data_IF_553913401286
#
_entry.id   IF_553913401286
#
_cell.length_a   1.000
_cell.length_b   1.000
_cell.length_c   1.000
_cell.angle_alpha   90.00
_cell.angle_beta   90.00
_cell.angle_gamma   90.00
#
_symmetry.space_group_name_H-M   'P 1'
#
loop_
_entity.id
_entity.type
_entity.pdbx_description
1 polymer ?
#
# COMPACT_ATOMS: atom_id res chain seq x y z
N UNK A 1 2.24 18.83 -19.47
CA UNK A 1 1.72 17.14 -19.43
C UNK A 1 0.42 17.23 -19.10
N UNK A 2 -0.24 16.45 -19.70
CA UNK A 2 -1.38 16.34 -19.52
C UNK A 2 -1.91 15.43 -18.27
N UNK A 3 -2.44 16.07 -17.65
CA UNK A 3 -3.16 14.77 -15.99
C UNK A 3 -3.88 14.29 -16.50
N UNK A 4 -4.02 12.63 -16.41
CA UNK A 4 -4.44 11.99 -16.32
C UNK A 4 -5.67 12.17 -15.70
N UNK A 5 -6.84 12.66 -16.54
CA UNK A 5 -7.96 12.65 -15.51
C UNK A 5 -8.62 11.20 -16.43
N UNK A 6 -9.34 10.44 -15.15
CA UNK A 6 -10.27 9.11 -15.44
C UNK A 6 -11.16 9.92 -15.94
N UNK A 7 -12.06 9.06 -16.66
CA UNK A 7 -13.19 9.57 -17.04
C UNK A 7 -14.64 9.97 -16.13
N UNK A 8 -15.63 10.16 -15.91
CA UNK A 8 -16.11 10.82 -15.24
C UNK A 8 -16.65 9.71 -14.54
N UNK A 9 -16.91 8.14 -15.24
CA UNK A 9 -17.76 7.35 -14.86
C UNK A 9 -16.63 6.26 -13.66
N UNK A 10 -15.65 6.09 -13.73
CA UNK A 10 -14.29 5.53 -13.33
C UNK A 10 -14.07 6.49 -12.01
N UNK A 11 -14.62 8.07 -12.20
CA UNK A 11 -14.20 8.77 -10.92
C UNK A 11 -15.44 8.59 -9.62
N UNK A 12 -16.12 8.27 -10.51
CA UNK A 12 -17.53 7.83 -9.30
C UNK A 12 -17.87 6.68 -8.92
N UNK A 13 -16.86 5.52 -9.53
CA UNK A 13 -17.14 4.10 -8.89
C UNK A 13 -16.04 3.87 -8.11
N UNK A 14 -14.62 4.94 -8.63
CA UNK A 14 -13.77 4.72 -7.31
C UNK A 14 -14.36 5.35 -6.28
N UNK A 15 -15.02 6.61 -6.16
CA UNK A 15 -15.78 7.13 -5.42
C UNK A 15 -16.08 6.19 -4.12
N UNK A 16 -17.56 5.50 -4.73
CA UNK A 16 -18.25 4.66 -4.21
C UNK A 16 -17.34 3.68 -3.39
N UNK A 17 -16.18 2.79 -4.22
CA UNK A 17 -15.51 2.03 -3.37
C UNK A 17 -14.74 2.57 -2.35
N UNK A 18 -14.88 3.53 -2.37
CA UNK A 18 -13.68 4.30 -0.95
C UNK A 18 -14.74 4.37 -0.32
N UNK A 19 -15.60 4.87 -0.33
CA UNK A 19 -16.88 4.65 0.81
C UNK A 19 -17.52 3.81 0.74
N UNK A 20 -17.45 2.41 0.00
CA UNK A 20 -17.75 1.54 0.98
C UNK A 20 -16.79 0.51 1.51
N UNK A 21 -15.31 0.77 1.22
CA UNK A 21 -14.48 0.15 1.95
C UNK A 21 -14.40 0.88 3.32
N UNK A 22 -14.44 2.40 3.52
CA UNK A 22 -14.77 3.13 4.87
C UNK A 22 -15.27 2.28 5.54
N UNK A 23 -17.25 2.14 4.98
CA UNK A 23 -18.32 1.64 5.86
C UNK A 23 -17.74 -0.06 6.39
N UNK A 24 -17.21 -1.01 5.59
CA UNK A 24 -17.00 -2.09 5.71
C UNK A 24 -15.44 -2.09 6.89
N UNK A 25 -14.50 -1.16 6.91
CA UNK A 25 -13.58 -1.00 8.03
C UNK A 25 -14.38 -0.56 8.97
N UNK A 26 -15.58 0.40 9.01
CA UNK A 26 -15.87 0.83 10.46
C UNK A 26 -16.91 -0.41 11.40
N UNK A 27 -17.33 -0.71 10.47
CA UNK A 27 -18.12 -2.11 10.71
C UNK A 27 -17.97 -3.61 10.95
N UNK A 28 -16.33 -3.35 10.58
CA UNK A 28 -15.54 -4.45 10.77
C UNK A 28 -15.92 -5.93 9.68
N UNK A 29 -16.58 -5.38 8.58
CA UNK A 29 -17.28 -6.16 7.58
C UNK A 29 -16.41 -6.87 6.63
N UNK A 30 -15.52 -7.78 6.77
CA UNK A 30 -15.13 -9.03 6.13
C UNK A 30 -15.36 -9.63 4.43
N UNK A 31 -17.03 -9.45 4.70
CA UNK A 31 -17.77 -9.66 3.31
C UNK A 31 -17.65 -8.59 2.45
N UNK A 32 -17.80 -7.50 2.87
CA UNK A 32 -17.97 -6.33 2.39
C UNK A 32 -16.57 -5.84 1.69
N UNK A 33 -15.52 -5.91 2.82
CA UNK A 33 -14.29 -5.98 2.36
C UNK A 33 -13.64 -6.30 1.27
N UNK A 34 -13.96 -7.84 0.51
CA UNK A 34 -13.12 -8.28 0.06
C UNK A 34 -14.17 -8.42 -1.14
N UNK A 35 -15.76 -8.37 -0.87
CA UNK A 35 -15.98 -7.44 -2.36
C UNK A 35 -15.55 -5.91 -3.04
N UNK A 36 -15.19 -5.07 -2.11
CA UNK A 36 -14.77 -3.91 -2.44
C UNK A 36 -13.42 -3.94 -3.01
N UNK A 37 -12.21 -5.13 -2.79
CA UNK A 37 -11.15 -5.42 -3.34
C UNK A 37 -11.01 -5.90 -4.32
N UNK A 38 -12.33 -6.83 -4.83
CA UNK A 38 -12.51 -7.34 -6.40
C UNK A 38 -12.92 -6.44 -7.26
N UNK A 39 -13.29 -5.48 -7.02
CA UNK A 39 -14.60 -4.39 -7.35
C UNK A 39 -13.19 -3.05 -7.83
N UNK A 40 -12.22 -2.72 -6.87
CA UNK A 40 -11.49 -1.85 -6.78
C UNK A 40 -9.95 -2.69 -8.25
N UNK A 41 -10.08 -3.59 -8.12
CA UNK A 41 -8.87 -4.40 -8.96
C UNK A 41 -9.23 -4.94 -10.58
N UNK A 42 -10.95 -4.89 -10.93
CA UNK A 42 -11.88 -4.94 -11.89
C UNK A 42 -11.43 -3.26 -12.39
N UNK A 43 -11.87 -2.42 -11.51
CA UNK A 43 -11.63 -1.08 -12.08
C UNK A 43 -10.46 -0.78 -12.21
N UNK A 44 -9.26 -1.26 -11.45
CA UNK A 44 -8.08 -0.84 -11.92
C UNK A 44 -7.58 -0.97 -13.30
N UNK A 45 -8.22 -2.86 -13.59
CA UNK A 45 -7.73 -2.93 -15.38
C UNK A 45 -8.70 -2.32 -15.94
N UNK A 46 -9.78 -1.92 -15.70
CA UNK A 46 -10.50 -0.88 -16.82
C UNK A 46 -9.66 0.40 -16.65
N UNK A 47 -9.26 1.17 -15.80
CA UNK A 47 -8.69 2.42 -15.76
C UNK A 47 -7.03 2.22 -16.88
N UNK A 48 -6.28 1.29 -16.03
CA UNK A 48 -5.03 0.73 -17.10
C UNK A 48 -5.72 0.61 -18.63
N UNK A 49 -6.92 -0.12 -19.03
CA UNK A 49 -6.73 -0.36 -20.27
C UNK A 49 -7.36 1.35 -21.09
N UNK A 50 -8.01 1.95 -20.61
CA UNK A 50 -8.46 3.34 -20.91
C UNK A 50 -6.65 4.43 -21.27
N UNK A 51 -6.29 4.07 -19.98
CA UNK A 51 -4.86 4.90 -20.26
C UNK A 51 -3.55 4.33 -21.76
N UNK A 52 -4.03 2.65 -22.02
CA UNK A 52 -3.37 2.06 -22.94
C UNK A 52 -3.97 2.79 -24.84
N UNK A 53 -4.95 3.54 -24.56
CA UNK A 53 -5.11 3.91 -25.89
C UNK A 53 -4.95 5.49 -26.32
N UNK A 54 -4.21 6.10 -25.14
CA UNK A 54 -3.50 7.12 -25.29
C UNK A 54 -1.68 6.86 -24.93
N UNK A 55 -1.03 6.12 -24.93
CA UNK A 55 0.16 6.45 -24.38
C UNK A 55 0.82 4.97 -23.64
N UNK A 56 1.62 4.26 -24.66
CA UNK A 56 2.98 3.00 -24.49
C UNK A 56 3.76 3.42 -23.03
N UNK A 57 3.57 4.92 -22.81
CA UNK A 57 5.19 5.58 -22.14
C UNK A 57 4.40 5.66 -20.66
N UNK A 58 3.08 6.00 -20.51
CA UNK A 58 2.01 5.41 -19.07
C UNK A 58 1.98 4.37 -18.69
N UNK A 59 1.69 3.54 -19.38
CA UNK A 59 1.15 2.03 -19.04
C UNK A 59 2.63 1.32 -18.16
N UNK A 60 3.67 1.56 -18.93
CA UNK A 60 5.14 1.00 -18.70
C UNK A 60 5.17 1.71 -17.06
N UNK A 61 5.33 2.12 -17.10
CA UNK A 61 5.34 3.19 -15.31
C UNK A 61 4.23 2.43 -14.35
N UNK A 62 3.29 2.29 -14.91
CA UNK A 62 2.06 2.21 -13.71
C UNK A 62 2.06 0.54 -13.42
N UNK A 63 2.78 -0.05 -14.51
CA UNK A 63 2.88 -1.99 -14.22
C UNK A 63 4.25 -1.83 -13.53
N UNK A 64 5.51 -1.02 -13.83
CA UNK A 64 6.67 -0.98 -13.19
C UNK A 64 6.02 -0.53 -11.37
N UNK A 65 5.26 0.09 -11.22
CA UNK A 65 5.07 0.94 -10.36
C UNK A 65 4.59 -0.27 -9.51
N UNK A 66 3.36 -1.19 -9.49
CA UNK A 66 2.95 -2.67 -8.93
C UNK A 66 4.21 -3.69 -9.15
N UNK A 67 4.52 -3.73 -9.97
CA UNK A 67 5.61 -4.45 -9.32
C UNK A 67 6.54 -4.39 -8.30
N UNK A 68 7.13 -3.08 -8.20
CA UNK A 68 7.56 -3.23 -7.06
C UNK A 68 6.69 -3.11 -5.70
N UNK A 69 5.18 -2.55 -5.89
CA UNK A 69 4.55 -2.86 -4.44
C UNK A 69 4.55 -4.64 -4.23
N UNK A 70 4.64 -5.27 -5.08
CA UNK A 70 4.45 -6.49 -4.79
C UNK A 70 5.68 -7.30 -4.40
N UNK A 71 7.05 -7.07 -4.93
CA UNK A 71 8.01 -6.84 -4.18
C UNK A 71 7.86 -6.63 -2.72
N UNK A 72 7.73 -5.14 -2.32
CA UNK A 72 7.62 -4.86 -1.13
C UNK A 72 6.78 -5.63 0.08
N UNK A 73 5.79 -6.35 -0.53
CA UNK A 73 4.79 -7.19 -0.11
C UNK A 73 5.41 -8.13 -0.01
N UNK A 74 5.80 -8.81 -0.53
CA UNK A 74 6.64 -10.06 -0.20
C UNK A 74 7.65 -9.96 0.81
N UNK A 75 8.26 -9.10 0.93
CA UNK A 75 9.04 -8.48 1.47
C UNK A 75 9.14 -7.66 2.68
N UNK A 76 7.63 -7.96 3.61
CA UNK A 76 7.48 -6.60 4.22
C UNK A 76 7.80 -7.00 5.47
N UNK A 77 8.23 -8.88 5.69
CA UNK A 77 9.10 -8.95 7.08
C UNK A 77 10.49 -8.59 6.99
N UNK A 78 11.47 -7.98 6.19
CA UNK A 78 12.44 -7.06 6.09
C UNK A 78 12.94 -5.98 6.00
N UNK A 79 13.78 -5.43 7.03
CA UNK A 79 14.58 -4.28 7.14
C UNK A 79 15.16 -3.84 5.87
N UNK A 80 14.07 -3.30 4.91
CA UNK A 80 14.67 -3.46 3.79
C UNK A 80 14.96 -1.52 3.30
N UNK A 81 16.07 -1.20 2.59
CA UNK A 81 16.20 0.10 2.06
C UNK A 81 15.74 0.19 1.07
N UNK A 82 15.41 1.48 0.66
CA UNK A 82 15.16 2.11 -0.78
C UNK A 82 16.22 1.28 -1.36
N UNK A 83 17.65 1.39 -1.73
CA UNK A 83 18.65 1.00 -2.30
C UNK A 83 18.56 -0.63 -2.34
N UNK A 84 18.11 -1.36 -1.07
CA UNK A 84 17.68 -2.61 -1.46
C UNK A 84 16.26 -2.82 -2.26
N UNK A 85 15.42 -2.26 -2.13
CA UNK A 85 14.27 -2.50 -2.74
C UNK A 85 14.34 -2.06 -4.36
N UNK A 86 14.95 -1.33 -4.49
CA UNK A 86 15.90 -0.91 -6.10
C UNK A 86 16.41 -1.99 -6.51
N UNK A 87 16.97 -2.76 -6.05
CA UNK A 87 17.81 -4.12 -6.16
C UNK A 87 17.26 -4.84 -6.61
N UNK A 88 16.15 -5.56 -5.80
CA UNK A 88 15.36 -6.56 -6.12
C UNK A 88 14.11 -5.79 -7.05
N UNK A 89 13.93 -5.13 -7.36
CA UNK A 89 13.05 -4.89 -8.65
C UNK A 89 14.14 -4.11 -9.74
N UNK A 90 15.29 -5.04 -10.02
CA UNK A 90 16.59 -4.74 -10.71
C UNK A 90 16.14 -3.08 -11.50
N UNK A 91 16.32 -2.41 -10.70
CA UNK A 91 16.53 -1.08 -11.19
C UNK A 91 17.27 0.43 -10.03
N UNK A 92 17.59 1.56 -10.99
CA UNK A 92 18.46 2.12 -9.97
C UNK A 92 17.34 2.98 -9.22
N UNK A 93 18.24 3.43 -8.09
CA UNK A 93 17.50 3.92 -6.81
C UNK A 93 16.82 5.43 -7.27
N UNK A 94 17.18 6.03 -8.70
CA UNK A 94 16.90 7.48 -9.04
C UNK A 94 15.40 6.83 -10.14
N UNK A 95 15.42 5.82 -10.53
CA UNK A 95 14.23 5.52 -11.10
C UNK A 95 12.92 5.17 -10.27
N UNK A 96 13.84 4.20 -9.01
CA UNK A 96 13.04 4.11 -8.08
C UNK A 96 12.45 5.08 -7.25
N UNK A 97 12.92 6.38 -7.59
CA UNK A 97 11.89 7.44 -6.47
C UNK A 97 11.46 8.33 -7.69
N UNK A 98 11.62 8.03 -8.81
CA UNK A 98 10.85 8.76 -10.09
C UNK A 98 9.35 8.03 -10.12
N UNK A 99 9.72 6.96 -9.96
CA UNK A 99 8.41 6.51 -10.12
C UNK A 99 7.38 6.41 -8.60
N UNK A 100 8.20 5.98 -8.29
CA UNK A 100 7.29 6.41 -6.49
C UNK A 100 6.98 7.84 -6.60
N UNK A 101 7.60 8.91 -6.52
CA UNK A 101 7.11 10.30 -6.75
C UNK A 101 5.69 10.21 -7.55
N UNK A 102 5.66 9.86 -8.47
CA UNK A 102 4.66 10.16 -9.48
C UNK A 102 3.65 9.23 -9.40
N UNK A 103 3.57 7.99 -8.72
CA UNK A 103 2.55 6.83 -8.47
C UNK A 103 1.93 7.60 -6.79
N UNK A 104 3.03 7.46 -5.75
CA UNK A 104 2.55 7.07 -4.74
C UNK A 104 2.58 8.83 -3.77
N UNK A 105 3.12 9.72 -4.77
CA UNK A 105 3.38 10.83 -4.32
C UNK A 105 3.90 11.10 -2.64
N UNK A 106 4.77 10.30 -2.60
CA UNK A 106 5.66 10.07 -0.91
C UNK A 106 6.89 9.21 -1.46
N UNK A 107 7.57 9.57 -0.63
CA UNK A 107 9.16 8.69 -0.40
C UNK A 107 8.62 7.02 -0.46
N UNK A 108 9.63 6.25 -0.90
CA UNK A 108 9.71 4.93 -1.08
C UNK A 108 9.77 3.87 0.39
N UNK A 109 10.76 4.90 1.23
CA UNK A 109 11.19 3.96 2.49
C UNK A 109 9.79 4.38 3.21
N UNK A 110 9.03 5.62 2.95
CA UNK A 110 7.71 6.19 4.16
C UNK A 110 6.71 5.47 3.73
N UNK A 111 6.66 5.22 2.53
CA UNK A 111 5.60 4.34 2.12
C UNK A 111 5.43 2.86 2.74
N UNK A 112 6.97 1.81 2.71
CA UNK A 112 7.04 0.91 2.96
C UNK A 112 6.72 0.58 4.58
N UNK A 113 7.10 1.62 5.00
CA UNK A 113 6.63 1.95 6.48
C UNK A 113 5.14 1.81 6.45
N UNK A 114 4.51 2.93 6.33
CA UNK A 114 3.21 2.95 6.33
C UNK A 114 2.53 1.16 6.05
N UNK A 115 3.06 0.78 5.10
CA UNK A 115 2.66 -0.71 4.79
C UNK A 115 2.98 -1.82 5.70
N UNK A 116 3.66 -1.51 6.28
CA UNK A 116 4.42 -2.40 7.68
C UNK A 116 3.40 -1.96 8.59
N UNK A 117 3.33 -0.94 8.88
CA UNK A 117 2.16 -0.33 10.06
C UNK A 117 0.63 -0.93 9.66
N UNK A 118 0.16 -0.89 8.73
CA UNK A 118 -1.16 -1.50 7.94
C UNK A 118 -0.83 -2.92 8.04
N UNK A 119 -0.01 -4.12 7.77
CA UNK A 119 0.10 -5.07 8.38
C UNK A 119 -0.18 -5.43 9.56
N UNK A 120 0.82 -4.83 10.47
CA UNK A 120 0.72 -5.05 11.88
C UNK A 120 -0.74 -4.53 12.55
N UNK A 121 -1.42 -3.39 12.04
CA UNK A 121 -2.73 -3.37 12.74
C UNK A 121 -3.46 -4.95 12.32
N UNK A 122 -3.19 -5.19 11.57
CA UNK A 122 -4.02 -7.02 10.77
C UNK A 122 -3.80 -7.55 11.77
N UNK A 123 -2.13 -7.67 11.89
CA UNK A 123 -1.99 -9.07 12.80
C UNK A 123 -2.35 -8.19 14.60
N UNK A 124 -2.35 -7.31 15.15
CA UNK A 124 -2.81 -6.96 16.43
C UNK A 124 -4.13 -7.36 16.51
N UNK A 125 -5.04 -7.25 15.19
CA UNK A 125 -6.15 -7.82 15.27
C UNK A 125 -6.62 -8.90 15.65
N UNK A 126 -5.69 -9.72 14.92
CA UNK A 126 -6.07 -11.25 15.45
C UNK A 126 -5.22 -11.58 16.53
N UNK A 127 -5.58 -10.83 17.82
CA UNK A 127 -4.80 -11.10 18.68
C UNK A 127 -3.30 -11.49 19.26
N UNK A 128 -2.21 -11.44 17.91
CA UNK A 128 -0.96 -11.54 18.15
C UNK A 128 0.20 -10.80 19.37
N UNK A 129 0.47 -10.72 19.72
CA UNK A 129 1.30 -9.69 20.86
C UNK A 129 1.91 -8.92 20.14
N UNK A 130 2.58 -7.89 20.71
CA UNK A 130 3.33 -6.93 19.99
C UNK A 130 4.76 -6.73 19.75
N UNK A 131 5.07 -7.90 20.63
CA UNK A 131 6.32 -8.12 20.15
C UNK A 131 6.31 -9.00 18.90
N UNK A 132 5.59 -10.15 18.74
CA UNK A 132 5.71 -11.16 18.07
C UNK A 132 5.69 -10.52 16.78
N UNK A 133 4.72 -9.43 16.55
CA UNK A 133 4.55 -8.42 15.63
C UNK A 133 5.51 -7.75 15.11
N UNK A 134 6.13 -6.68 16.00
CA UNK A 134 7.58 -6.30 15.70
C UNK A 134 8.70 -7.53 15.06
N UNK A 135 8.41 -8.53 15.74
CA UNK A 135 9.21 -9.18 15.00
C UNK A 135 9.20 -9.70 13.34
N UNK A 136 8.29 -9.72 13.33
CA UNK A 136 7.20 -10.64 12.53
C UNK A 136 7.76 -9.85 10.79
N UNK A 137 7.61 -8.35 11.09
CA UNK A 137 7.74 -7.21 10.37
C UNK A 137 9.37 -6.89 10.46
N UNK A 138 10.06 -7.62 11.01
CA UNK A 138 11.36 -7.26 10.63
C UNK A 138 12.11 -6.08 11.67
N UNK A 139 10.99 -5.76 12.66
CA UNK A 139 11.91 -4.93 13.68
C UNK A 139 12.55 -5.53 14.87
N UNK A 140 13.43 -5.21 14.93
CA UNK A 140 14.36 -6.00 16.04
C UNK A 140 14.49 -5.17 17.42
N UNK A 141 13.67 -4.06 17.86
CA UNK A 141 12.90 -3.61 19.09
C UNK A 141 11.78 -2.95 18.81
N UNK A 142 10.87 -3.46 20.23
CA UNK A 142 9.89 -3.43 20.39
C UNK A 142 8.94 -1.83 20.75
N UNK A 143 10.55 -1.63 21.27
CA UNK A 143 9.49 0.09 21.51
C UNK A 143 10.08 1.16 20.93
N UNK A 144 10.77 0.78 19.85
CA UNK A 144 11.37 1.66 18.21
C UNK A 144 9.97 1.45 17.78
N UNK A 145 9.61 0.04 17.76
CA UNK A 145 8.10 -0.49 16.39
C UNK A 145 7.21 -0.33 16.95
N UNK A 146 6.77 0.24 18.45
CA UNK A 146 5.85 0.56 19.12
C UNK A 146 5.81 1.91 18.67
N UNK A 147 6.61 2.93 18.55
CA UNK A 147 6.76 4.64 18.67
C UNK A 147 6.42 5.13 16.73
N UNK A 148 7.43 3.81 16.22
CA UNK A 148 6.65 4.25 14.49
C UNK A 148 5.16 3.96 14.45
N UNK A 149 4.66 2.57 15.15
CA UNK A 149 3.13 2.34 15.28
C UNK A 149 2.15 3.57 15.21
N UNK A 150 2.63 4.14 16.69
CA UNK A 150 2.00 5.55 17.37
C UNK A 150 1.92 6.27 16.45
N UNK A 151 3.43 6.75 15.88
CA UNK A 151 2.91 7.87 15.05
C UNK A 151 2.88 7.68 13.84
N UNK A 152 2.68 6.85 13.26
CA UNK A 152 1.60 6.89 11.89
C UNK A 152 0.15 6.36 12.08
N UNK A 153 -0.51 5.32 13.14
CA UNK A 153 -1.57 4.91 13.46
C UNK A 153 -2.61 6.26 14.39
N UNK A 154 -1.65 6.71 14.91
CA UNK A 154 -2.36 7.84 16.20
C UNK A 154 -2.87 7.01 17.59
N UNK A 155 -2.84 5.78 17.12
CA UNK A 155 -2.84 4.98 18.65
C UNK A 155 -1.66 4.23 19.14
N UNK A 156 -1.16 3.58 20.02
CA UNK A 156 -0.39 2.72 20.24
C UNK A 156 -1.18 1.65 20.19
N UNK A 157 0.38 0.70 19.37
CA UNK A 157 0.05 -0.73 18.83
C UNK A 157 -1.17 -1.74 20.14
N UNK A 158 -0.99 -1.72 21.46
CA UNK A 158 -1.63 -2.25 22.71
C UNK A 158 -2.94 -1.86 22.10
N UNK A 159 -3.88 -0.95 21.68
CA UNK A 159 -4.93 -0.49 21.87
C UNK A 159 -5.26 -1.00 20.59
N UNK A 160 -5.36 -1.77 19.24
CA UNK A 160 -5.37 -2.76 18.78
C UNK A 160 -5.99 -4.17 18.71
N UNK A 161 -4.95 -4.57 20.03
CA UNK A 161 -5.72 -6.02 20.19
C UNK A 161 -7.06 -6.32 20.65
N UNK A 162 -8.17 -6.74 20.20
CA UNK A 162 -9.17 -7.40 20.56
C UNK A 162 -9.68 -7.89 22.01
#
# INVERSE_FOLDING_TARGET
GRIFMPDSDLREELLEISMEVRTGLDNSDAALLSEQRVRFEYWLLRALRSVGEGGATESSGALRYGEIINVMRAHIGEALSAEEIARLCNMSLSNLKKVFTRYAGMGVARYFTEMKMQRAAELLRTGKRVGEVAAELGYGDQNYFSTVFRRIRGTPPGSYRG
#
